data_IF_730377865096
#
_entry.id   IF_730377865096
#
_cell.length_a   1.000
_cell.length_b   1.000
_cell.length_c   1.000
_cell.angle_alpha   90.00
_cell.angle_beta   90.00
_cell.angle_gamma   90.00
#
_symmetry.space_group_name_H-M   'P 1'
#
loop_
_entity.id
_entity.type
_entity.pdbx_description
1 polymer ?
#
# COMPACT_ATOMS: atom_id res chain seq x y z
N UNK A 1 -12.41 23.18 -10.41
CA UNK A 1 -11.11 23.60 -9.32
C UNK A 1 -10.54 22.50 -8.49
N UNK A 2 -9.79 22.00 -8.64
CA UNK A 2 -9.05 21.24 -8.04
C UNK A 2 -8.81 21.97 -6.21
N UNK A 3 -9.47 21.47 -5.16
CA UNK A 3 -9.01 21.77 -3.79
C UNK A 3 -7.71 21.79 -3.71
N UNK A 4 -6.32 22.25 -3.12
CA UNK A 4 -5.14 21.54 -3.08
C UNK A 4 -5.49 20.76 -1.65
N UNK A 5 -4.70 19.55 -2.23
CA UNK A 5 -4.81 18.23 -0.96
C UNK A 5 -3.80 19.04 0.41
N UNK A 6 -4.60 19.58 1.37
CA UNK A 6 -4.85 20.16 2.42
C UNK A 6 -3.80 18.98 3.02
N UNK A 7 -2.59 18.71 4.02
CA UNK A 7 -2.28 17.81 4.69
C UNK A 7 -2.77 18.10 6.28
N UNK A 8 -4.11 16.98 6.35
CA UNK A 8 -4.90 17.12 7.85
C UNK A 8 -3.85 16.99 8.38
N UNK A 9 -3.10 17.73 9.39
CA UNK A 9 -2.37 17.83 10.60
C UNK A 9 -3.23 17.88 11.62
N UNK A 10 -4.60 16.77 11.81
CA UNK A 10 -5.75 16.71 12.93
C UNK A 10 -5.55 15.45 13.39
N UNK A 11 -4.70 14.25 13.30
CA UNK A 11 -4.75 13.23 13.45
C UNK A 11 -3.05 12.84 13.84
N UNK A 12 -2.61 13.03 15.36
CA UNK A 12 -1.27 12.37 15.39
C UNK A 12 -1.42 11.57 16.38
N UNK A 13 -2.21 10.44 15.84
CA UNK A 13 -2.39 9.28 16.66
C UNK A 13 -2.17 7.71 15.38
N UNK A 14 -1.89 8.07 14.42
CA UNK A 14 -2.07 7.25 13.59
C UNK A 14 -0.93 6.05 12.98
N UNK A 15 -0.25 4.91 13.30
CA UNK A 15 0.51 4.45 12.63
C UNK A 15 0.42 4.46 11.37
N UNK A 16 0.81 5.48 11.06
CA UNK A 16 0.71 5.36 8.97
C UNK A 16 2.24 4.73 8.58
N UNK A 17 1.47 3.75 8.19
CA UNK A 17 2.58 2.53 6.71
C UNK A 17 3.05 3.14 5.59
N UNK A 18 4.22 3.44 5.43
CA UNK A 18 4.04 3.77 4.17
C UNK A 18 5.45 3.35 3.40
N UNK A 19 5.85 2.83 2.08
CA UNK A 19 5.84 2.15 1.33
C UNK A 19 6.64 2.77 0.51
N UNK A 20 7.70 2.66 -0.09
CA UNK A 20 8.44 3.47 -0.97
C UNK A 20 9.33 2.19 -1.99
N UNK A 21 9.47 2.61 -3.30
CA UNK A 21 9.95 1.62 -4.11
C UNK A 21 11.30 2.46 -4.71
N UNK A 22 12.28 2.54 -4.49
CA UNK A 22 13.20 2.87 -5.93
C UNK A 22 14.35 2.10 -6.09
N UNK A 23 14.58 2.33 -7.33
CA UNK A 23 15.97 1.30 -8.44
C UNK A 23 16.11 0.12 -7.19
N UNK A 24 15.10 -0.96 -7.21
CA UNK A 24 15.84 -2.04 -6.93
C UNK A 24 15.94 -2.51 -5.52
N UNK A 25 15.36 -1.46 -4.64
CA UNK A 25 15.49 -0.70 -3.11
C UNK A 25 13.85 -0.63 -2.85
N UNK A 26 13.55 -1.53 -1.39
CA UNK A 26 12.23 -1.02 -0.66
C UNK A 26 12.39 -0.59 0.13
N UNK A 27 11.37 0.21 0.98
CA UNK A 27 11.60 1.03 2.25
C UNK A 27 10.75 0.49 2.39
N UNK A 28 9.67 0.30 3.93
CA UNK A 28 9.26 -0.07 5.12
C UNK A 28 9.12 0.88 5.81
N UNK A 29 8.32 1.87 6.64
CA UNK A 29 8.03 2.35 7.94
C UNK A 29 6.98 3.08 8.20
N UNK A 30 6.87 2.23 10.05
CA UNK A 30 5.55 2.60 10.24
C UNK A 30 6.09 3.88 11.27
N UNK A 31 5.17 5.02 11.11
CA UNK A 31 5.32 6.04 12.53
C UNK A 31 4.15 6.99 12.43
N UNK A 32 4.52 7.31 13.78
CA UNK A 32 3.25 8.59 14.23
C UNK A 32 3.45 9.78 14.08
N UNK A 33 4.86 10.22 13.60
CA UNK A 33 5.05 11.46 12.75
C UNK A 33 6.05 11.37 12.69
N UNK A 34 6.49 12.50 10.79
CA UNK A 34 7.57 12.54 9.41
C UNK A 34 8.46 11.78 9.49
N UNK A 35 9.00 11.48 8.82
CA UNK A 35 10.24 10.86 7.78
C UNK A 35 11.33 11.23 8.21
N UNK A 36 12.15 10.57 9.57
CA UNK A 36 13.59 10.68 9.33
C UNK A 36 13.76 9.32 9.58
N UNK A 37 14.46 8.87 8.33
CA UNK A 37 15.76 8.24 7.85
C UNK A 37 16.03 7.32 9.50
N UNK A 38 16.28 6.21 10.02
CA UNK A 38 16.91 6.40 11.17
C UNK A 38 16.30 5.11 11.67
N UNK A 39 15.65 5.48 13.11
CA UNK A 39 15.48 4.30 14.07
C UNK A 39 13.61 3.69 13.56
N UNK A 40 13.77 2.80 12.57
CA UNK A 40 12.45 1.75 12.75
C UNK A 40 12.40 1.33 11.02
N UNK A 41 12.97 1.68 10.26
CA UNK A 41 12.94 0.99 8.36
C UNK A 41 13.33 -0.11 8.73
N UNK A 42 12.51 -0.81 7.76
CA UNK A 42 12.99 -2.32 7.28
C UNK A 42 13.11 -1.82 5.75
N UNK A 43 14.49 -1.99 5.13
CA UNK A 43 14.97 -1.47 4.61
C UNK A 43 15.66 -2.67 3.82
N UNK A 44 15.92 -3.12 2.39
CA UNK A 44 16.60 -4.09 1.70
C UNK A 44 15.95 -4.01 -0.12
N UNK A 45 16.80 -5.21 -0.53
CA UNK A 45 16.52 -5.13 -1.79
C UNK A 45 14.94 -5.89 -2.17
N UNK A 46 14.47 -5.45 -3.46
CA UNK A 46 13.49 -6.45 -3.42
C UNK A 46 13.61 -7.32 -4.09
N UNK A 47 12.64 -8.21 -4.20
CA UNK A 47 12.49 -9.91 -4.48
C UNK A 47 13.00 -10.57 -3.16
N UNK A 48 13.28 -9.88 -1.91
CA UNK A 48 13.76 -10.32 -0.43
C UNK A 48 12.36 -10.32 0.48
N UNK A 49 11.95 -11.01 1.32
CA UNK A 49 11.29 -11.03 2.41
C UNK A 49 11.87 -10.74 3.19
N UNK A 50 11.74 -9.26 3.85
CA UNK A 50 12.59 -8.31 5.06
C UNK A 50 11.45 -8.84 5.90
N UNK A 51 12.26 -9.09 7.33
CA UNK A 51 11.65 -9.21 8.50
C UNK A 51 12.15 -9.10 9.55
N UNK A 52 11.13 -8.34 10.49
CA UNK A 52 11.75 -7.42 12.05
C UNK A 52 10.36 -7.15 12.94
N UNK A 53 10.89 -8.21 14.02
CA UNK A 53 9.99 -7.94 15.60
C UNK A 53 9.00 -8.41 15.05
N UNK A 54 8.62 -9.38 13.87
CA UNK A 54 7.32 -9.54 13.71
C UNK A 54 6.50 -9.70 12.31
N UNK A 55 6.87 -8.36 11.42
CA UNK A 55 6.64 -7.86 10.82
C UNK A 55 7.12 -8.48 9.46
N UNK A 56 6.65 -8.66 8.13
CA UNK A 56 7.53 -9.22 6.79
C UNK A 56 6.76 -8.31 5.58
N UNK A 57 8.00 -7.85 5.22
CA UNK A 57 7.20 -7.24 4.07
C UNK A 57 8.23 -7.58 2.81
N UNK A 58 8.07 -7.70 1.82
CA UNK A 58 7.83 -7.97 -0.01
C UNK A 58 7.52 -6.63 -0.93
N UNK A 59 8.56 -6.81 -1.57
CA UNK A 59 8.24 -6.04 -2.83
C UNK A 59 9.06 -6.60 -3.69
N UNK A 60 7.92 -7.15 -4.86
CA UNK A 60 8.32 -7.90 -5.95
C UNK A 60 7.60 -8.12 -6.85
N UNK A 61 7.80 -9.40 -8.09
CA UNK A 61 6.70 -10.06 -8.90
C UNK A 61 6.26 -10.85 -8.15
N UNK A 62 5.13 -11.35 -8.67
CA UNK A 62 3.72 -12.34 -7.77
C UNK A 62 3.00 -12.60 -9.39
N UNK A 63 2.94 -14.17 -8.87
CA UNK A 63 1.99 -14.59 -10.06
C UNK A 63 0.59 -14.57 -9.72
N UNK A 64 -0.04 -13.96 -10.55
CA UNK A 64 -1.64 -13.66 -9.81
C UNK A 64 -2.23 -13.32 -8.73
N UNK A 65 -1.68 -12.45 -7.61
CA UNK A 65 -1.34 -12.28 -6.52
C UNK A 65 -3.09 -12.17 -5.92
N UNK A 66 -4.07 -11.64 -6.99
CA UNK A 66 -5.34 -11.24 -6.04
C UNK A 66 -6.30 -11.35 -7.91
N UNK A 67 -7.34 -11.93 -7.55
CA UNK A 67 -8.35 -11.43 -8.08
C UNK A 67 -8.95 -10.06 -8.42
N UNK A 68 -8.63 -9.54 -9.54
CA UNK A 68 -9.51 -8.54 -9.83
C UNK A 68 -10.22 -8.17 -11.51
N UNK A 69 -11.46 -7.98 -11.35
CA UNK A 69 -12.63 -7.37 -12.08
C UNK A 69 -12.20 -5.73 -12.77
N UNK A 70 -11.04 -5.25 -13.49
CA UNK A 70 -10.34 -3.96 -13.83
C UNK A 70 -11.71 -3.39 -14.64
N UNK A 71 -12.83 -4.27 -15.22
CA UNK A 71 -14.01 -3.81 -15.98
C UNK A 71 -14.77 -3.33 -15.42
N UNK A 72 -15.25 -4.10 -14.43
CA UNK A 72 -16.09 -4.30 -13.65
C UNK A 72 -15.98 -2.10 -12.86
N UNK A 73 -14.41 -2.75 -12.26
CA UNK A 73 -14.32 -1.43 -11.89
C UNK A 73 -14.22 0.32 -12.92
N UNK A 74 -13.84 -0.17 -13.90
CA UNK A 74 -14.00 0.58 -15.02
C UNK A 74 -15.90 1.33 -15.17
N UNK A 75 -16.35 0.13 -15.54
CA UNK A 75 -17.76 0.72 -15.66
C UNK A 75 -18.51 1.17 -14.30
N UNK A 76 -18.29 0.64 -12.92
CA UNK A 76 -18.46 1.62 -11.63
C UNK A 76 -17.91 2.78 -12.06
N UNK A 77 -17.14 3.20 -12.35
CA UNK A 77 -16.69 4.55 -12.32
C UNK A 77 -17.16 5.28 -13.48
N UNK A 78 -17.47 4.99 -14.49
CA UNK A 78 -18.20 5.93 -15.89
C UNK A 78 -19.35 5.60 -15.48
N UNK A 79 -20.13 5.10 -14.95
CA UNK A 79 -21.75 4.87 -14.29
C UNK A 79 -22.48 5.24 -13.46
N UNK A 80 -21.50 5.32 -12.09
CA UNK A 80 -21.45 5.35 -10.60
C UNK A 80 -22.46 4.11 -9.89
N UNK A 81 -22.60 2.92 -11.30
CA UNK A 81 -23.51 1.76 -10.35
C UNK A 81 -22.21 0.59 -10.40
N UNK A 82 -22.76 0.38 -9.02
CA UNK A 82 -22.00 -1.23 -9.36
C UNK A 82 -21.63 -2.19 -9.98
N UNK A 83 -20.76 -2.80 -10.74
CA UNK A 83 -20.71 -3.59 -11.92
C UNK A 83 -19.53 -4.59 -11.61
N UNK A 84 -19.21 -4.91 -10.37
CA UNK A 84 -18.36 -5.84 -10.40
C UNK A 84 -19.02 -7.66 -10.45
N UNK A 85 -18.33 -8.23 -11.24
CA UNK A 85 -18.56 -9.76 -11.33
C UNK A 85 -17.47 -10.19 -10.73
N UNK A 86 -18.40 -11.95 -10.05
CA UNK A 86 -17.29 -12.29 -9.93
C UNK A 86 -16.31 -13.47 -10.46
N UNK A 87 -16.83 -13.42 -11.80
CA UNK A 87 -16.07 -14.59 -12.70
C UNK A 87 -14.97 -13.84 -13.60
N UNK A 88 -14.61 -12.29 -13.39
CA UNK A 88 -13.90 -11.68 -14.39
C UNK A 88 -12.92 -11.42 -13.55
N UNK A 89 -11.31 -11.65 -13.86
CA UNK A 89 -10.08 -11.92 -13.57
C UNK A 89 -9.42 -11.08 -14.75
N UNK A 90 -8.96 -9.97 -14.46
CA UNK A 90 -8.28 -9.16 -15.68
C UNK A 90 -6.94 -9.87 -15.48
N UNK A 91 -6.02 -9.67 -13.94
CA UNK A 91 -4.78 -10.50 -14.42
C UNK A 91 -4.52 -11.88 -13.89
N UNK A 92 -5.66 -12.35 -14.67
CA UNK A 92 -5.54 -14.42 -14.58
C UNK A 92 -3.93 -14.30 -15.15
N UNK A 93 -3.21 -15.21 -14.72
CA UNK A 93 -2.03 -15.91 -15.37
C UNK A 93 -0.88 -14.45 -15.87
N UNK A 94 -0.94 -13.01 -14.85
CA UNK A 94 -0.10 -12.35 -15.44
C UNK A 94 0.58 -12.16 -14.06
N UNK A 95 2.19 -11.91 -14.53
CA UNK A 95 2.97 -11.46 -13.21
C UNK A 95 2.87 -10.22 -13.09
N UNK A 96 2.54 -9.68 -11.86
CA UNK A 96 1.96 -8.35 -11.43
C UNK A 96 3.11 -7.83 -10.47
N UNK A 97 3.87 -6.66 -10.11
CA UNK A 97 4.54 -5.93 -9.15
C UNK A 97 3.53 -5.86 -7.80
N UNK A 98 3.97 -6.41 -6.70
CA UNK A 98 2.94 -6.40 -5.90
C UNK A 98 3.83 -6.11 -4.64
N UNK A 99 3.15 -5.31 -3.37
CA UNK A 99 3.85 -4.91 -1.90
C UNK A 99 3.13 -6.22 -1.04
N UNK A 100 3.68 -6.68 -0.32
CA UNK A 100 3.19 -7.20 0.59
C UNK A 100 3.73 -6.83 1.79
N UNK A 101 2.75 -6.92 2.79
CA UNK A 101 2.89 -6.65 3.92
C UNK A 101 2.12 -7.60 4.88
N UNK A 102 2.70 -8.48 6.37
CA UNK A 102 2.36 -8.75 7.04
C UNK A 102 2.90 -8.31 8.47
N UNK A 103 1.91 -7.93 9.04
CA UNK A 103 1.99 -7.18 10.74
C UNK A 103 0.88 -8.37 11.78
N UNK A 104 1.74 -8.76 12.89
CA UNK A 104 0.96 -9.49 14.03
C UNK A 104 -0.17 -8.71 14.12
N UNK A 105 -1.53 -9.24 14.33
CA UNK A 105 -2.65 -8.99 15.05
C UNK A 105 -2.94 -8.15 16.16
N UNK A 106 -2.06 -8.27 16.70
CA UNK A 106 -1.51 -7.83 18.17
C UNK A 106 -1.35 -6.38 17.94
N UNK A 107 -0.16 -5.88 16.85
CA UNK A 107 -0.07 -4.67 16.86
C UNK A 107 -0.88 -3.51 15.83
N UNK A 108 -2.32 -4.08 15.36
CA UNK A 108 -3.20 -3.56 14.46
C UNK A 108 -4.67 -4.02 15.24
N UNK A 109 -4.57 -4.88 16.42
CA UNK A 109 -5.87 -4.70 16.84
C UNK A 109 -6.20 -4.00 18.31
N UNK A 110 -7.01 -2.75 17.92
CA UNK A 110 -7.49 -1.45 18.97
C UNK A 110 -9.07 -1.37 19.37
N UNK A 111 -9.63 -2.75 20.19
CA UNK A 111 -11.23 -2.96 20.21
C UNK A 111 -11.44 -3.21 18.74
N UNK A 112 -12.40 -2.50 18.31
CA UNK A 112 -13.48 -2.66 17.40
C UNK A 112 -13.36 -1.57 15.89
N UNK A 113 -12.52 -0.73 16.47
CA UNK A 113 -12.13 0.19 15.23
C UNK A 113 -11.48 -0.48 14.07
N UNK A 114 -11.84 0.59 13.05
CA UNK A 114 -11.77 0.11 11.82
C UNK A 114 -9.86 0.30 11.46
N UNK A 115 -9.30 -0.68 10.41
CA UNK A 115 -8.14 -0.68 9.54
C UNK A 115 -8.52 0.82 8.50
N UNK A 116 -7.68 1.63 8.66
CA UNK A 116 -7.58 2.31 8.18
C UNK A 116 -6.70 1.95 6.90
N UNK A 117 -6.62 2.06 5.82
CA UNK A 117 -5.52 1.72 4.88
C UNK A 117 -5.40 3.23 3.40
N UNK A 118 -4.39 3.66 3.51
CA UNK A 118 -4.08 4.70 2.70
C UNK A 118 -2.59 4.56 1.79
N UNK A 119 -2.55 4.72 0.31
CA UNK A 119 -1.28 4.38 -0.44
C UNK A 119 -1.20 5.52 -1.33
N UNK A 120 0.36 6.17 -1.13
CA UNK A 120 0.63 7.61 -2.01
C UNK A 120 1.76 6.73 -3.07
N UNK A 121 1.69 6.96 -4.16
CA UNK A 121 2.37 6.88 -5.34
C UNK A 121 2.91 8.22 -5.69
N UNK A 122 4.77 8.37 -5.40
CA UNK A 122 5.37 9.41 -5.41
C UNK A 122 6.57 8.98 -6.17
N UNK A 123 6.94 9.96 -7.46
CA UNK A 123 8.45 9.94 -8.29
C UNK A 123 9.17 10.80 -7.38
N UNK A 124 9.91 10.31 -7.37
CA UNK A 124 11.32 10.93 -6.41
C UNK A 124 11.69 12.06 -7.77
N UNK A 125 11.67 13.52 -7.54
CA UNK A 125 12.32 14.08 -8.53
C UNK A 125 11.38 15.45 -9.04
N UNK A 126 10.06 15.58 -9.05
CA UNK A 126 9.34 16.40 -9.96
C UNK A 126 7.69 16.38 -9.87
N UNK A 127 7.18 17.08 -9.05
CA UNK A 127 5.58 17.78 -9.43
C UNK A 127 6.41 18.87 -10.80
N UNK A 128 5.57 18.26 -12.07
CA UNK A 128 5.31 19.19 -12.92
C UNK A 128 3.91 19.87 -12.96
#
# INVERSE_FOLDING_TARGET
>A
MKRGFAHDNRIPDRCAVRARYFCGRFAFWCSRARPSRGDGDLTGPVETTLTRDGVRVRAGLFDDPFFFDLQGFRETQSTGTLSFRNNRDFFAGTNLTAVVIEIPRSRLANGTNPLDIWAETARLGGQL
#
